data_IF_813149885680
#
_entry.id   IF_813149885680
#
_cell.length_a   1.000
_cell.length_b   1.000
_cell.length_c   1.000
_cell.angle_alpha   90.00
_cell.angle_beta   90.00
_cell.angle_gamma   90.00
#
_symmetry.space_group_name_H-M   'P 1'
#
loop_
_entity.id
_entity.type
_entity.pdbx_description
1 polymer ?
#
# COMPACT_ATOMS: atom_id res chain seq x y z
N UNK A 1 -24.69 -22.29 -10.97
CA UNK A 1 -23.52 -21.51 -10.55
C UNK A 1 -23.55 -20.04 -10.31
N UNK A 2 -23.91 -20.01 -8.48
CA UNK A 2 -23.78 -18.58 -7.76
C UNK A 2 -22.59 -17.93 -8.50
N UNK A 3 -22.90 -16.80 -9.29
CA UNK A 3 -21.73 -15.97 -9.17
C UNK A 3 -21.14 -15.49 -7.88
N UNK A 4 -20.07 -15.66 -7.96
CA UNK A 4 -19.61 -14.98 -6.64
C UNK A 4 -19.38 -13.24 -6.49
N UNK A 5 -20.15 -12.84 -5.66
CA UNK A 5 -20.49 -11.50 -5.49
C UNK A 5 -18.68 -11.00 -5.40
N UNK A 6 -19.12 -9.49 -6.10
CA UNK A 6 -17.51 -9.16 -6.22
C UNK A 6 -18.06 -7.51 -6.20
N UNK A 7 -17.15 -7.00 -4.74
CA UNK A 7 -17.67 -5.67 -4.59
C UNK A 7 -16.71 -4.84 -5.02
N UNK A 8 -16.31 -3.54 -5.33
CA UNK A 8 -15.06 -2.38 -5.22
C UNK A 8 -15.26 -1.53 -4.47
N UNK A 9 -14.63 -1.34 -3.51
CA UNK A 9 -13.98 -0.58 -2.28
C UNK A 9 -13.09 0.29 -2.76
N UNK A 10 -13.36 1.87 -2.69
CA UNK A 10 -12.40 2.80 -2.51
C UNK A 10 -11.93 2.48 -1.01
N UNK A 11 -9.92 2.70 -1.45
CA UNK A 11 -9.42 2.47 -0.10
C UNK A 11 -8.56 3.67 0.07
N UNK A 12 -7.26 3.46 0.31
CA UNK A 12 -6.23 4.25 0.27
C UNK A 12 -5.15 4.46 -0.27
N UNK A 13 -5.28 3.66 -1.76
CA UNK A 13 -4.43 3.07 -3.09
C UNK A 13 -5.30 3.80 -3.79
N UNK A 14 -4.44 3.77 -4.85
CA UNK A 14 -5.11 4.75 -6.61
C UNK A 14 -6.16 3.66 -7.26
N UNK A 15 -6.08 2.46 -6.73
CA UNK A 15 -6.88 1.16 -7.63
C UNK A 15 -7.98 1.02 -6.84
N UNK A 16 -9.57 0.75 -6.98
CA UNK A 16 -10.31 0.17 -6.02
C UNK A 16 -9.82 -1.69 -5.46
N UNK A 17 -9.84 -1.49 -4.63
CA UNK A 17 -9.59 -2.88 -3.55
C UNK A 17 -11.25 -4.13 -4.24
N UNK A 18 -10.56 -5.07 -4.58
CA UNK A 18 -11.52 -6.15 -4.55
C UNK A 18 -11.99 -7.13 -3.65
N UNK A 19 -13.20 -6.67 -3.00
CA UNK A 19 -14.00 -7.70 -1.79
C UNK A 19 -14.34 -9.18 -2.86
N UNK A 20 -14.11 -10.15 -2.77
CA UNK A 20 -15.02 -11.33 -3.64
C UNK A 20 -15.60 -12.57 -2.69
N UNK A 21 -16.91 -12.80 -2.47
CA UNK A 21 -17.33 -13.44 -2.07
C UNK A 21 -17.70 -14.51 -2.38
N UNK A 22 -17.10 -16.00 -2.07
CA UNK A 22 -17.32 -16.66 -3.15
C UNK A 22 -17.75 -18.26 -1.89
N UNK A 23 -19.10 -17.74 -1.81
CA UNK A 23 -19.69 -19.00 -0.89
C UNK A 23 -19.88 -18.54 0.81
N UNK A 24 -19.11 -19.13 1.35
CA UNK A 24 -19.15 -19.06 2.92
C UNK A 24 -17.19 -18.45 3.23
N UNK A 25 -16.43 -18.60 2.15
CA UNK A 25 -14.88 -17.96 1.97
C UNK A 25 -15.12 -16.37 1.35
N UNK A 26 -14.37 -15.15 2.16
CA UNK A 26 -14.00 -13.87 1.75
C UNK A 26 -12.56 -13.88 0.99
N UNK A 27 -12.54 -13.28 0.07
CA UNK A 27 -11.23 -12.64 -0.10
C UNK A 27 -10.99 -11.03 -0.82
N UNK A 28 -10.23 -10.35 -0.13
CA UNK A 28 -9.59 -9.08 -0.01
C UNK A 28 -8.49 -8.63 -1.06
N UNK A 29 -8.36 -8.03 -2.02
CA UNK A 29 -7.15 -7.39 -1.76
C UNK A 29 -6.55 -6.38 -1.20
N UNK A 30 -6.96 -5.98 -0.47
CA UNK A 30 -6.31 -4.75 0.33
C UNK A 30 -5.20 -5.35 1.18
N UNK A 31 -4.38 -4.00 1.34
CA UNK A 31 -3.05 -4.38 2.24
C UNK A 31 -3.00 -5.81 3.71
N UNK A 32 -4.42 -5.02 4.62
CA UNK A 32 -4.75 -5.42 5.97
C UNK A 32 -4.77 -6.89 5.47
N UNK A 33 -5.94 -7.43 4.42
CA UNK A 33 -6.43 -8.98 4.37
C UNK A 33 -4.94 -9.46 3.83
N UNK A 34 -4.28 -9.10 2.55
CA UNK A 34 -3.05 -9.51 2.76
C UNK A 34 -1.78 -9.35 3.89
N UNK A 35 -1.83 -9.10 4.67
CA UNK A 35 -0.96 -9.21 5.76
C UNK A 35 -1.34 -9.49 7.23
N UNK A 36 -2.50 -9.86 6.90
CA UNK A 36 -3.00 -10.50 8.50
C UNK A 36 -2.36 -12.03 7.93
N UNK A 37 -1.62 -12.30 9.09
CA UNK A 37 -1.16 -13.68 9.34
C UNK A 37 -1.93 -14.38 10.94
N UNK A 38 -3.14 -14.81 10.13
CA UNK A 38 -3.92 -15.50 10.59
C UNK A 38 -5.04 -16.50 9.81
N UNK A 39 -5.28 -17.15 10.57
CA UNK A 39 -6.31 -19.00 10.02
C UNK A 39 -7.24 -17.82 8.61
N UNK A 40 -7.30 -18.46 7.69
CA UNK A 40 -8.49 -17.75 6.54
C UNK A 40 -9.34 -17.46 6.88
N UNK A 41 -10.45 -18.04 7.77
CA UNK A 41 -11.87 -18.00 8.42
C UNK A 41 -11.56 -16.82 9.11
N UNK A 42 -10.43 -16.39 10.30
CA UNK A 42 -10.40 -15.77 11.02
C UNK A 42 -10.43 -14.18 10.75
N UNK A 43 -9.49 -13.90 9.01
CA UNK A 43 -9.00 -13.07 8.69
C UNK A 43 -10.28 -11.42 8.49
N UNK A 44 -10.00 -10.25 9.03
CA UNK A 44 -11.34 -9.46 8.57
C UNK A 44 -10.44 -8.34 8.51
N UNK A 45 -11.35 -7.60 7.47
CA UNK A 45 -10.65 -5.70 7.38
C UNK A 45 -11.45 -4.98 7.53
N UNK A 46 -11.83 -3.85 7.21
CA UNK A 46 -12.42 -3.04 7.42
C UNK A 46 -13.61 -2.91 6.16
N UNK A 47 -13.23 -2.76 5.56
CA UNK A 47 -13.98 -3.53 4.05
C UNK A 47 -14.82 -4.48 4.26
N UNK A 48 -14.48 -5.77 4.18
CA UNK A 48 -15.85 -6.63 4.41
C UNK A 48 -16.48 -6.38 5.67
N UNK A 49 -15.85 -5.79 7.40
CA UNK A 49 -17.21 -5.12 7.82
C UNK A 49 -17.69 -4.32 7.98
N UNK A 50 -17.44 -2.94 6.45
CA UNK A 50 -18.54 -2.05 6.00
C UNK A 50 -19.88 -3.21 5.08
N UNK A 51 -19.40 -4.04 4.91
CA UNK A 51 -20.47 -4.79 4.11
C UNK A 51 -21.33 -5.80 4.70
N UNK A 52 -20.70 -6.58 5.88
CA UNK A 52 -21.19 -7.61 6.84
C UNK A 52 -21.79 -6.60 7.96
N UNK A 53 -21.41 -5.18 8.03
CA UNK A 53 -21.46 -4.85 9.67
C UNK A 53 -20.29 -5.68 10.89
N UNK A 54 -20.03 -4.60 11.67
CA UNK A 54 -19.34 -5.00 12.77
C UNK A 54 -19.55 -6.03 13.81
N UNK A 55 -21.02 -5.99 13.90
CA UNK A 55 -21.41 -7.28 14.60
C UNK A 55 -21.48 -8.70 14.23
N UNK A 56 -21.61 -8.49 12.97
CA UNK A 56 -21.92 -9.75 12.44
C UNK A 56 -20.55 -10.44 12.06
N UNK A 57 -20.00 -9.14 11.76
CA UNK A 57 -17.96 -10.18 11.42
C UNK A 57 -17.69 -10.58 12.71
N UNK A 58 -17.81 -9.59 14.10
CA UNK A 58 -18.00 -10.33 15.31
C UNK A 58 -17.99 -11.53 15.69
N UNK A 59 -19.07 -12.06 14.87
CA UNK A 59 -19.92 -13.46 14.99
C UNK A 59 -19.24 -14.16 14.51
N UNK A 60 -18.36 -13.48 13.50
CA UNK A 60 -17.82 -15.13 12.42
C UNK A 60 -16.39 -15.29 12.50
N UNK A 61 -15.77 -14.28 12.95
CA UNK A 61 -14.06 -14.25 13.16
C UNK A 61 -14.04 -14.28 15.01
N UNK A 62 -14.72 -13.70 15.99
CA UNK A 62 -14.78 -13.28 17.11
C UNK A 62 -13.71 -12.04 17.82
N UNK A 63 -14.29 -11.49 19.09
CA UNK A 63 -13.02 -10.48 19.47
C UNK A 63 -11.40 -10.86 18.90
N UNK A 64 -11.30 -12.00 19.26
CA UNK A 64 -9.47 -11.94 18.81
C UNK A 64 -9.21 -11.41 17.15
N UNK A 65 -10.17 -11.90 16.03
CA UNK A 65 -9.91 -12.08 14.74
C UNK A 65 -10.51 -10.56 14.44
N UNK A 66 -11.17 -9.72 15.20
CA UNK A 66 -11.89 -8.06 15.12
C UNK A 66 -10.19 -7.63 16.15
N UNK A 67 -9.42 -7.55 16.84
CA UNK A 67 -8.37 -7.45 17.31
C UNK A 67 -7.11 -7.71 16.62
N UNK A 68 -6.78 -8.83 15.83
CA UNK A 68 -5.35 -8.80 14.93
C UNK A 68 -5.89 -7.77 13.99
N UNK A 69 -6.98 -7.80 13.26
CA UNK A 69 -7.23 -6.55 12.14
C UNK A 69 -6.52 -5.48 12.72
N UNK A 70 -7.53 -5.23 13.83
CA UNK A 70 -7.33 -3.61 14.02
C UNK A 70 -6.02 -3.30 14.30
N UNK A 71 -5.09 -4.27 14.85
CA UNK A 71 -3.30 -4.10 15.39
C UNK A 71 -3.04 -3.98 13.84
N UNK A 72 -2.90 -4.86 13.11
CA UNK A 72 -2.77 -4.83 11.81
C UNK A 72 -3.12 -3.85 11.10
N UNK A 73 -3.81 -3.08 11.32
CA UNK A 73 -4.17 -1.69 10.88
C UNK A 73 -3.35 -0.56 10.74
N UNK A 74 -3.67 -0.54 12.68
CA UNK A 74 -2.33 0.29 13.46
C UNK A 74 -0.93 0.10 13.05
N UNK A 75 0.05 -0.98 13.08
CA UNK A 75 1.25 -1.59 12.11
C UNK A 75 1.45 -0.99 10.76
N UNK A 76 0.66 -0.98 10.10
CA UNK A 76 0.70 -0.79 8.57
C UNK A 76 0.68 0.79 8.49
N UNK A 77 -0.70 1.15 9.30
CA UNK A 77 -0.29 2.97 9.26
C UNK A 77 0.60 3.31 10.07
N UNK A 78 1.17 3.34 10.38
CA UNK A 78 2.34 3.85 11.64
C UNK A 78 3.90 3.28 10.83
N UNK A 79 4.00 2.26 10.05
CA UNK A 79 5.22 2.07 9.11
C UNK A 79 5.60 3.23 8.11
N UNK A 80 7.00 3.94 8.16
CA UNK A 80 7.31 4.91 7.41
C UNK A 80 7.42 5.09 6.00
N UNK A 81 6.52 5.56 5.17
CA UNK A 81 6.18 4.95 3.98
C UNK A 81 7.23 4.99 3.31
N UNK A 82 8.10 3.75 2.71
CA UNK A 82 9.08 4.37 1.96
C UNK A 82 8.41 4.99 0.10
N UNK A 83 8.83 6.04 0.13
CA UNK A 83 8.73 7.07 -0.82
C UNK A 83 7.59 7.83 -0.99
N UNK A 84 7.50 8.62 -0.31
CA UNK A 84 7.69 10.59 0.12
C UNK A 84 9.07 10.53 0.82
N UNK A 85 10.13 11.01 0.09
CA UNK A 85 10.85 11.64 0.49
C UNK A 85 10.37 12.86 1.32
N UNK A 86 11.32 13.76 2.18
CA UNK A 86 10.60 14.85 2.79
C UNK A 86 11.19 15.75 1.05
N UNK A 87 9.86 16.19 0.82
CA UNK A 87 10.74 17.62 -0.20
C UNK A 87 11.44 19.01 0.77
N UNK A 88 12.69 18.24 0.99
CA UNK A 88 13.99 19.04 1.49
C UNK A 88 13.33 20.61 0.79
N UNK A 89 12.91 21.50 1.55
CA UNK A 89 12.23 22.95 1.15
C UNK A 89 13.35 23.31 0.76
N UNK A 90 13.32 23.88 -0.74
CA UNK A 90 14.35 24.67 -1.52
C UNK A 90 14.98 25.97 -0.88
N UNK A 91 15.07 25.94 0.28
CA UNK A 91 15.24 27.09 1.10
C UNK A 91 17.21 26.56 1.13
N UNK A 92 17.19 25.08 1.64
CA UNK A 92 18.37 25.05 2.04
C UNK A 92 19.48 24.32 0.78
N UNK A 93 18.94 24.34 -0.48
CA UNK A 93 20.00 24.13 -1.65
C UNK A 93 21.37 25.05 -1.51
N UNK A 94 22.38 24.59 -1.07
CA UNK A 94 23.87 25.45 -1.16
C UNK A 94 24.20 25.47 -2.50
N UNK A 95 24.17 27.19 -2.75
CA UNK A 95 24.63 27.58 -3.82
C UNK A 95 25.42 26.80 -4.82
N UNK A 96 25.20 26.31 -6.03
CA UNK A 96 26.08 24.96 -7.38
C UNK A 96 27.47 25.90 -6.88
N UNK A 97 28.71 25.56 -6.64
CA UNK A 97 30.06 26.30 -6.60
C UNK A 97 29.89 25.73 -8.63
N UNK A 98 30.48 27.16 -9.31
CA UNK A 98 30.60 26.95 -10.94
C UNK A 98 31.43 25.65 -11.22
N UNK A 99 30.83 25.03 -12.13
CA UNK A 99 31.80 24.54 -12.96
C UNK A 99 32.89 24.83 -13.77
N UNK A 100 34.40 24.32 -13.40
CA UNK A 100 35.54 24.91 -14.45
C UNK A 100 35.34 24.89 -16.06
N UNK A 101 35.07 25.90 -16.54
CA UNK A 101 35.14 25.32 -18.01
C UNK A 101 36.35 24.83 -18.57
N UNK A 102 36.43 23.43 -18.44
CA UNK A 102 37.11 22.96 -19.72
C UNK A 102 37.51 23.06 -20.87
N UNK A 103 38.03 24.23 -21.60
CA UNK A 103 38.00 24.32 -23.07
C UNK A 103 39.62 24.69 -23.55
N UNK A 104 40.06 23.02 -24.00
CA UNK A 104 41.37 23.09 -24.79
C UNK A 104 41.21 22.19 -25.69
N UNK A 105 40.55 22.31 -26.52
CA UNK A 105 41.24 21.55 -28.06
C UNK A 105 42.66 21.17 -28.28
N UNK A 106 42.84 19.75 -28.75
CA UNK A 106 43.84 19.00 -29.69
C UNK A 106 43.03 19.30 -30.53
N UNK A 107 43.95 19.73 -31.42
CA UNK A 107 44.10 19.57 -32.98
C UNK A 107 45.11 18.48 -33.28
N UNK A 108 44.85 17.64 -34.25
CA UNK A 108 45.25 16.69 -34.91
C UNK A 108 45.95 16.85 -35.97
N UNK A 109 47.28 16.83 -36.32
CA UNK A 109 47.74 17.25 -38.04
C UNK A 109 47.46 15.78 -38.35
N UNK A 110 47.47 15.92 -40.06
CA UNK A 110 47.36 14.56 -40.72
C UNK A 110 48.76 13.97 -40.63
N UNK A 111 48.92 12.70 -41.14
CA UNK A 111 50.17 11.89 -41.63
C UNK A 111 50.40 12.11 -43.10
N UNK A 112 51.28 11.98 -43.49
CA UNK A 112 51.51 11.90 -44.82
C UNK A 112 51.40 10.50 -45.60
#
# INVERSE_FOLDING_TARGET
RGAGEVVLLQGSGQKPYELKKNGSVYSCTCSIWRHIDDIERRRTCKHLQQIRGDKAEIGRVGEQGMKNSEEKRMSLAAAPRPGRSPVLSDKDRPAARPHPSSSSAQHRPPIP
#
